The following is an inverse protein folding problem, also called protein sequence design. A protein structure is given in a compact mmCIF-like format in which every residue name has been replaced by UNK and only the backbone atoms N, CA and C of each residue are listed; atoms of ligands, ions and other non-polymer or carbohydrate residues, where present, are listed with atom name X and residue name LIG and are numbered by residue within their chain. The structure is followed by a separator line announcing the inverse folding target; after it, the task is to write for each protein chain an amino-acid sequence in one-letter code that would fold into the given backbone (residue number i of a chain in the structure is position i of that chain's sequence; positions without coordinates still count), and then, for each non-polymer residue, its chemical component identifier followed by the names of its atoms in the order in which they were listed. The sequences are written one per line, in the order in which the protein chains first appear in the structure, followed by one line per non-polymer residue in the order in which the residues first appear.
data_IF_299937493020
#
_entry.id   IF_299937493020
#
_cell.length_a   1.000
_cell.length_b   1.000
_cell.length_c   1.000
_cell.angle_alpha   90.00
_cell.angle_beta   90.00
_cell.angle_gamma   90.00
#
_symmetry.space_group_name_H-M   'P 1'
#
loop_
_entity.id
_entity.type
_entity.pdbx_description
1 polymer ?
#
# COMPACT_ATOMS: atom_id res chain seq x y z
N UNK A 1 8.14 -8.91 -15.00
CA UNK A 1 7.64 -8.97 -13.90
C UNK A 1 6.85 -7.53 -13.18
N UNK A 2 6.16 -6.81 -12.25
CA UNK A 2 6.13 -5.66 -12.11
C UNK A 2 6.05 -5.36 -11.03
N UNK A 3 6.96 -5.89 -9.59
CA UNK A 3 6.66 -6.09 -7.98
C UNK A 3 5.77 -4.89 -7.37
N UNK A 4 4.58 -5.00 -8.17
CA UNK A 4 4.09 -3.61 -7.91
C UNK A 4 2.84 -4.34 -6.18
N UNK A 5 3.36 -3.18 -5.45
CA UNK A 5 2.50 -3.63 -3.90
C UNK A 5 1.36 -2.68 -3.77
N UNK A 6 0.64 -2.69 -3.14
CA UNK A 6 -0.33 -1.34 -1.96
C UNK A 6 0.17 -1.51 -0.46
N UNK A 7 0.24 -0.07 -0.26
CA UNK A 7 0.29 0.04 1.42
C UNK A 7 -0.55 0.09 2.23
N UNK A 8 -1.34 -0.28 3.31
CA UNK A 8 -2.11 0.53 3.97
C UNK A 8 -1.68 1.19 5.05
N UNK A 9 -1.55 2.15 5.12
CA UNK A 9 -1.07 2.42 6.76
C UNK A 9 -2.79 2.80 7.45
N UNK A 10 -2.39 2.69 8.78
CA UNK A 10 -3.30 2.83 9.26
C UNK A 10 -3.79 4.07 10.06
N UNK A 11 -4.86 4.87 10.22
CA UNK A 11 -4.85 5.92 10.91
C UNK A 11 -5.38 5.76 11.96
N UNK A 12 -5.57 6.93 12.84
CA UNK A 12 -6.19 7.10 14.28
C UNK A 12 -7.44 6.46 14.42
N UNK A 13 -8.25 7.04 13.63
CA UNK A 13 -9.44 6.43 13.57
C UNK A 13 -9.77 4.16 13.35
N UNK A 14 -8.66 4.22 12.82
CA UNK A 14 -8.52 2.46 13.00
C UNK A 14 -9.32 2.07 11.56
N UNK A 15 -9.22 2.90 10.32
CA UNK A 15 -9.49 2.82 9.17
C UNK A 15 -7.93 3.12 8.43
N UNK A 16 -7.39 2.64 7.06
CA UNK A 16 -6.63 2.81 6.60
C UNK A 16 -6.20 3.54 5.14
N UNK A 17 -5.02 4.44 5.03
CA UNK A 17 -5.09 5.10 3.87
C UNK A 17 -4.26 4.77 2.86
N UNK A 18 -4.44 4.07 1.19
CA UNK A 18 -4.30 2.91 1.15
C UNK A 18 -3.36 3.66 -0.72
N UNK A 19 -1.83 3.19 0.13
CA UNK A 19 -1.08 3.78 -1.08
C UNK A 19 -0.54 2.77 -1.95
N UNK A 20 0.27 3.36 -3.26
CA UNK A 20 0.88 2.06 -4.36
C UNK A 20 2.23 2.26 -4.39
N UNK A 21 2.81 0.82 -4.31
CA UNK A 21 4.46 1.30 -5.16
C UNK A 21 4.71 -0.07 -6.11
N UNK A 22 5.44 1.01 -7.16
CA UNK A 22 5.87 0.39 -8.35
C UNK A 22 6.48 -1.44 -7.89
N UNK A 23 7.86 -1.12 -7.23
CA UNK A 23 8.82 -1.81 -6.52
C UNK A 23 8.73 -2.06 -5.43
N UNK A 24 7.71 -1.74 -4.80
CA UNK A 24 7.91 -2.56 -3.19
C UNK A 24 7.55 -3.92 -2.76
N UNK A 25 7.35 -4.72 -3.88
CA UNK A 25 6.88 -5.99 -3.47
C UNK A 25 8.62 -6.92 -4.17
N UNK A 26 10.07 -6.00 -4.40
CA UNK A 26 10.61 -6.57 -4.65
C UNK A 26 11.83 -7.20 -3.62
N UNK A 27 12.20 -8.55 -3.32
CA UNK A 27 11.88 -9.22 -2.26
C UNK A 27 11.35 -9.06 -0.79
N UNK A 28 10.79 -8.37 -0.85
CA UNK A 28 10.04 -7.61 0.12
C UNK A 28 10.99 -6.95 0.84
N UNK A 29 12.01 -6.03 0.46
CA UNK A 29 12.64 -5.23 1.38
C UNK A 29 12.25 -3.75 1.34
N UNK A 30 10.74 -3.52 1.13
CA UNK A 30 10.18 -2.28 1.41
C UNK A 30 9.63 -2.47 2.80
N UNK A 31 9.42 -4.00 3.62
CA UNK A 31 9.11 -4.23 4.95
C UNK A 31 9.99 -3.29 5.89
N UNK A 32 11.13 -3.29 5.43
CA UNK A 32 12.76 -2.87 5.92
C UNK A 32 12.89 -1.23 5.60
N UNK A 33 12.48 -0.77 4.81
CA UNK A 33 12.52 0.56 4.36
C UNK A 33 11.21 1.73 5.24
N UNK A 34 10.38 1.23 5.24
CA UNK A 34 9.01 1.94 5.82
C UNK A 34 9.45 1.95 7.46
N UNK A 35 9.65 3.15 7.96
CA UNK A 35 9.77 3.49 9.16
C UNK A 35 9.62 5.04 9.22
N UNK A 36 9.44 5.16 11.02
CA UNK A 36 8.92 6.79 11.27
C UNK A 36 10.23 7.89 10.65
N UNK A 37 11.24 7.95 10.36
CA UNK A 37 11.98 8.47 9.88
C UNK A 37 11.92 8.29 8.30
N UNK A 38 11.52 7.40 7.82
CA UNK A 38 11.70 6.84 6.38
C UNK A 38 10.07 6.72 5.60
N UNK A 39 8.73 7.06 6.25
CA UNK A 39 7.31 6.69 5.98
C UNK A 39 7.11 6.14 4.57
N UNK A 40 7.82 6.80 3.61
CA UNK A 40 7.38 6.56 2.05
C UNK A 40 8.63 5.65 1.09
N UNK A 41 9.69 5.03 2.58
CA UNK A 41 10.77 4.10 2.26
C UNK A 41 11.63 4.84 1.26
N UNK A 42 11.42 5.97 1.03
CA UNK A 42 12.90 6.97 0.91
C UNK A 42 13.77 7.02 1.42
N UNK A 43 15.24 7.50 0.73
CA UNK A 43 16.66 7.43 1.44
C UNK A 43 16.71 8.63 2.35
N UNK A 44 15.72 9.92 2.11
CA UNK A 44 15.97 11.28 3.08
C UNK A 44 15.27 10.73 4.43
N UNK A 45 16.05 10.41 5.82
CA UNK A 45 15.36 10.16 7.24
C UNK A 45 15.14 11.69 7.18
N UNK A 46 15.28 12.72 7.10
CA UNK A 46 15.32 13.96 7.71
C UNK A 46 13.56 14.54 6.95
N UNK A 47 13.07 14.09 6.13
CA UNK A 47 12.31 14.10 5.08
C UNK A 47 10.91 14.90 6.45
N UNK A 48 10.73 16.37 6.48
CA UNK A 48 9.35 16.73 7.24
C UNK A 48 8.55 16.56 6.37
N UNK A 49 8.58 16.73 5.18
CA UNK A 49 7.46 17.03 4.65
C UNK A 49 6.28 15.31 4.34
N UNK A 50 7.35 14.52 4.46
CA UNK A 50 6.91 12.94 4.32
C UNK A 50 6.35 13.06 5.87
N UNK A 51 6.86 13.12 6.78
CA UNK A 51 6.40 13.24 8.21
C UNK A 51 5.20 13.58 8.38
N UNK A 52 4.82 14.99 7.88
CA UNK A 52 3.89 15.86 8.45
C UNK A 52 2.93 15.37 7.28
N UNK A 53 2.97 14.75 6.08
CA UNK A 53 2.02 13.87 5.11
C UNK A 53 1.23 13.08 5.68
N UNK A 54 2.15 12.02 6.42
CA UNK A 54 1.71 10.82 6.55
C UNK A 54 0.69 11.47 8.37
N UNK A 55 1.61 12.37 8.94
CA UNK A 55 0.20 13.05 10.28
C UNK A 55 -1.04 12.89 9.65
N UNK A 56 -0.97 13.87 8.66
CA UNK A 56 -2.25 14.43 8.37
C UNK A 56 -2.86 13.50 7.51
N UNK A 57 -2.78 12.50 7.10
CA UNK A 57 -3.37 11.24 6.26
C UNK A 57 -4.01 9.94 7.64
N UNK A 58 -3.09 10.43 8.65
CA UNK A 58 -3.24 9.33 10.11
C UNK A 58 -4.38 10.07 10.60
N UNK A 59 -4.51 11.51 10.60
CA UNK A 59 -5.81 12.51 11.13
C UNK A 59 -6.95 12.72 10.74
N UNK A 60 -6.89 12.36 9.30
CA UNK A 60 -8.07 12.93 8.71
C UNK A 60 -8.27 13.42 7.30
N UNK A 61 -7.13 13.46 6.81
CA UNK A 61 -6.51 13.73 5.36
C UNK A 61 -7.46 13.42 4.48
N UNK A 62 -7.98 13.71 3.16
CA UNK A 62 -8.61 13.08 1.78
C UNK A 62 -7.80 12.96 1.09
N UNK A 63 -7.86 12.24 0.28
CA UNK A 63 -6.87 11.90 -0.57
C UNK A 63 -6.90 12.72 -1.79
N UNK A 64 -7.75 13.81 -2.01
CA UNK A 64 -8.05 14.74 -3.10
C UNK A 64 -7.31 15.75 -2.10
N UNK A 65 -7.28 15.99 -1.08
CA UNK A 65 -6.85 17.15 -0.24
C UNK A 65 -5.11 17.23 -0.09
N UNK A 66 -4.80 15.86 -0.66
CA UNK A 66 -3.32 15.64 -0.68
C UNK A 66 -2.60 16.10 -1.60
N UNK A 67 -2.90 16.51 -2.46
CA UNK A 67 -2.13 17.14 -3.72
C UNK A 67 -2.12 18.61 -3.57
N UNK A 68 -2.66 18.88 -2.51
CA UNK A 68 -2.25 20.93 -2.20
C UNK A 68 -0.43 20.56 -1.08
N UNK A 69 -0.87 19.35 -0.53
CA UNK A 69 0.91 18.41 0.25
C UNK A 69 1.49 18.42 -0.72
N UNK A 70 1.33 18.27 -1.72
CA UNK A 70 1.96 17.49 -3.00
C UNK A 70 2.53 18.34 -3.64
N UNK A 71 2.11 19.62 -3.73
CA UNK A 71 2.00 20.47 -5.04
C UNK A 71 3.16 21.62 -5.08
N UNK A 72 4.67 21.77 -4.29
CA UNK A 72 5.54 22.12 -3.03
C UNK A 72 6.65 21.51 -4.24
N UNK A 73 7.81 22.25 -4.42
CA UNK A 73 8.92 21.71 -5.58
C UNK A 73 9.80 20.39 -5.41
N UNK A 74 10.46 20.14 -6.17
CA UNK A 74 11.42 19.06 -6.04
C UNK A 74 11.20 17.72 -4.96
N UNK A 75 10.55 16.88 -4.61
CA UNK A 75 10.70 16.33 -3.69
C UNK A 75 11.32 15.06 -4.20
N UNK A 76 12.13 13.97 -2.96
CA UNK A 76 12.70 13.40 -3.60
C UNK A 76 11.95 11.89 -3.43
N UNK A 77 12.44 11.38 -4.36
CA UNK A 77 11.48 9.98 -5.48
C UNK A 77 11.34 8.96 -3.87
N UNK A 78 9.99 8.00 -3.38
CA UNK A 78 10.07 7.77 -2.82
C UNK A 78 9.89 6.11 -3.34
N UNK A 79 9.69 4.95 -2.41
CA UNK A 79 9.40 4.35 -3.09
C UNK A 79 7.95 3.61 -2.67
N UNK A 80 6.96 3.82 -2.17
CA UNK A 80 5.51 4.55 -1.45
C UNK A 80 5.64 5.56 -2.04
N UNK A 81 4.69 5.65 -3.38
CA UNK A 81 3.66 6.67 -3.69
C UNK A 81 3.18 7.71 -2.58
N UNK A 82 3.42 8.53 -2.34
CA UNK A 82 3.06 9.72 -1.56
C UNK A 82 1.40 9.91 -1.76
N UNK A 83 1.21 10.22 -2.78
CA UNK A 83 -0.23 10.06 -3.20
C UNK A 83 -1.14 9.14 -2.63
N UNK A 84 -1.83 9.34 -1.86
CA UNK A 84 -3.17 8.39 -1.27
C UNK A 84 -3.95 7.77 -2.54
N UNK A 85 -3.86 6.42 -2.73
CA UNK A 85 -5.14 5.91 -3.69
C UNK A 85 -6.76 6.01 -3.58
N UNK A 86 -6.81 5.76 -1.93
CA UNK A 86 -7.92 6.15 -1.14
C UNK A 86 -8.11 6.16 0.43
N UNK A 87 -9.11 7.10 1.16
CA UNK A 87 -8.79 7.31 2.42
C UNK A 87 -10.02 6.56 3.03
N UNK A 88 -9.79 6.20 4.29
CA UNK A 88 -10.53 5.78 5.27
C UNK A 88 -11.35 4.51 4.77
N UNK A 89 -10.69 3.86 4.24
CA UNK A 89 -10.97 2.13 4.08
C UNK A 89 -10.70 1.23 5.63
N UNK A 90 -11.94 0.30 5.24
CA UNK A 90 -11.51 -0.86 6.06
C UNK A 90 -10.59 -1.59 5.51
N UNK A 91 -9.54 -2.56 6.18
CA UNK A 91 -8.97 -3.95 5.82
C UNK A 91 -9.60 -4.77 4.80
N UNK A 92 -10.95 -4.81 5.24
CA UNK A 92 -11.87 -6.02 3.90
C UNK A 92 -11.93 -5.02 2.98
N UNK A 93 -12.61 -3.74 2.79
CA UNK A 93 -12.81 -3.59 1.62
C UNK A 93 -11.48 -3.12 0.82
N UNK A 94 -9.98 -3.13 1.63
CA UNK A 94 -8.90 -2.97 0.65
C UNK A 94 -8.79 -4.74 0.39
N UNK A 95 -8.94 -5.51 1.21
CA UNK A 95 -8.17 -6.45 0.25
C UNK A 95 -9.55 -6.96 -0.54
N UNK A 96 -11.08 -7.11 -0.67
CA UNK A 96 -12.24 -6.98 -1.84
C UNK A 96 -12.06 -6.33 -3.14
N UNK A 97 -12.10 -5.14 -2.45
CA UNK A 97 -12.16 -4.10 -3.50
C UNK A 97 -11.42 -3.45 -4.49
N UNK A 98 -9.66 -3.34 -3.24
CA UNK A 98 -8.62 -2.41 -4.27
C UNK A 98 -7.58 -3.68 -4.54
N UNK A 99 -7.14 -4.65 -3.83
CA UNK A 99 -6.30 -5.56 -3.92
C UNK A 99 -6.48 -6.44 -5.10
N UNK A 100 -5.48 -6.18 -6.51
CA UNK A 100 -5.65 -6.99 -7.71
C UNK A 100 -4.54 -7.84 -7.25
N UNK A 101 -5.37 -9.33 -6.91
CA UNK A 101 -4.01 -10.38 -6.31
C UNK A 101 -3.30 -11.12 -7.81
N UNK A 102 -3.44 -10.53 -9.32
CA UNK A 102 -2.88 -10.96 -10.52
C UNK A 102 -1.43 -10.11 -10.19
N UNK A 103 -1.91 -8.97 -10.38
CA UNK A 103 -0.82 -7.73 -10.46
C UNK A 103 0.11 -7.24 -9.40
N UNK A 104 -0.49 -6.96 -8.32
CA UNK A 104 0.22 -6.95 -6.96
C UNK A 104 0.89 -8.20 -6.62
N UNK A 105 1.85 -7.81 -6.10
CA UNK A 105 2.41 -9.22 -6.25
C UNK A 105 3.09 -8.87 -4.47
N UNK A 106 2.68 -7.85 -3.80
CA UNK A 106 2.88 -8.20 -2.35
C UNK A 106 1.91 -6.76 -1.14
N UNK A 107 1.11 -6.77 -0.11
CA UNK A 107 0.52 -5.90 0.01
C UNK A 107 1.05 -5.87 1.98
N UNK A 108 1.01 -4.26 2.30
CA UNK A 108 2.01 -4.10 3.24
C UNK A 108 1.04 -3.37 4.59
N UNK A 109 0.70 -4.36 5.47
CA UNK A 109 -0.13 -3.35 6.62
C UNK A 109 0.84 -2.79 7.61
N UNK A 110 0.33 -1.34 7.65
CA UNK A 110 1.52 -0.30 8.57
C UNK A 110 0.57 0.38 9.84
N UNK A 111 1.53 -0.21 11.07
CA UNK A 111 0.51 0.56 12.50
C UNK A 111 1.17 1.84 12.25
N UNK A 112 0.18 2.35 13.13
CA UNK A 112 1.02 3.85 13.54
C UNK A 112 2.39 3.65 14.38
N UNK A 113 2.95 2.76 15.29
CA UNK A 113 4.07 2.37 15.18
C UNK A 113 5.05 2.12 14.30
N UNK A 114 4.76 1.90 13.20
CA UNK A 114 5.69 1.73 11.96
C UNK A 114 5.56 -0.19 12.14
N UNK A 115 4.94 -0.69 13.11
CA UNK A 115 5.03 -2.40 12.69
C UNK A 115 4.21 -2.25 11.33
N UNK A 116 5.51 -3.20 10.66
CA UNK A 116 5.20 -3.66 9.25
C UNK A 116 4.71 -4.71 9.02
N UNK A 117 3.20 -5.63 8.95
CA UNK A 117 3.28 -7.09 8.54
C UNK A 117 2.87 -6.76 7.07
N UNK A 118 3.84 -7.90 6.67
CA UNK A 118 3.99 -8.36 4.61
C UNK A 118 3.28 -9.45 4.44
N UNK A 119 2.56 -9.23 3.70
CA UNK A 119 2.14 -10.62 2.95
C UNK A 119 2.24 -10.55 1.64
N UNK A 120 2.60 -11.73 1.11
CA UNK A 120 2.35 -12.54 -0.34
C UNK A 120 1.15 -12.50 -0.45
N UNK A 121 0.70 -12.01 -2.14
CA UNK A 121 -0.42 -11.93 -2.45
C UNK A 121 -0.50 -12.88 -3.86
N UNK A 122 -1.32 -13.93 -3.67
CA UNK A 122 -1.22 -15.52 -4.25
C UNK A 122 -2.89 -15.37 -4.97
N UNK A 123 -3.10 -15.20 -6.71
CA UNK A 123 -4.34 -14.99 -7.10
C UNK A 123 -4.18 -16.88 -7.43
N UNK A 124 -5.46 -16.82 -7.72
CA UNK A 124 -5.88 -18.46 -7.78
C UNK A 124 -5.93 -18.87 -9.47
N UNK A 125 -6.38 -18.20 -9.98
CA UNK A 125 -6.30 -18.18 -11.73
C UNK A 125 -7.12 -19.61 -11.77
N UNK A 126 -8.39 -19.90 -11.32
CA UNK A 126 -8.90 -21.31 -11.50
C UNK A 126 -9.98 -21.39 -12.94
N UNK A 127 -10.00 -20.23 -13.53
CA UNK A 127 -10.43 -20.12 -14.84
C UNK A 127 -9.91 -20.84 -15.66
N UNK A 128 -8.30 -21.41 -15.64
CA UNK A 128 -7.34 -21.58 -16.40
C UNK A 128 -7.75 -23.40 -16.17
N UNK A 129 -8.24 -23.73 -15.23
CA UNK A 129 -8.03 -25.33 -14.29
C UNK A 129 -10.12 -25.46 -14.37
N UNK A 130 -10.81 -24.83 -14.13
CA UNK A 130 -12.43 -25.04 -14.37
C UNK A 130 -13.08 -24.83 -16.12
N UNK A 131 -13.85 -25.89 -16.41
CA UNK A 131 -14.43 -26.18 -17.47
C UNK A 131 -15.86 -25.50 -17.54
N UNK A 132 -16.10 -24.45 -16.66
CA UNK A 132 -17.49 -23.51 -16.26
C UNK A 132 -17.11 -22.41 -15.84
N UNK A 133 -15.90 -22.18 -15.34
CA UNK A 133 -15.60 -20.39 -15.45
C UNK A 133 -14.78 -19.89 -16.44
N UNK A 134 -15.29 -19.12 -16.65
CA UNK A 134 -14.65 -18.55 -18.07
C UNK A 134 -13.73 -17.22 -18.01
N UNK A 135 -14.09 -16.79 -16.54
CA UNK A 135 -13.36 -15.57 -16.12
C UNK A 135 -13.54 -15.81 -14.86
N UNK A 136 -12.13 -15.08 -14.28
CA UNK A 136 -11.51 -15.60 -12.42
C UNK A 136 -11.74 -13.38 -12.49
N UNK A 137 -12.34 -13.06 -11.64
CA UNK A 137 -11.62 -11.88 -11.17
C UNK A 137 -10.58 -11.96 -10.33
N UNK A 138 -9.77 -10.53 -10.97
CA UNK A 138 -8.22 -10.50 -10.52
C UNK A 138 -8.20 -10.11 -8.91
N UNK A 139 -9.37 -8.82 -8.59
CA UNK A 139 -9.45 -7.75 -7.59
C UNK A 139 -10.86 -8.45 -6.61
N UNK A 140 -10.05 -8.85 -5.39
CA UNK A 140 -10.72 -9.31 -4.38
C UNK A 140 -10.71 -10.91 -4.34
N UNK A 141 -10.22 -11.09 -5.25
CA UNK A 141 -10.43 -13.22 -5.49
C UNK A 141 -8.84 -13.95 -5.45
N UNK A 142 -8.36 -13.78 -4.17
CA UNK A 142 -6.40 -14.66 -4.26
C UNK A 142 -6.73 -14.99 -2.36
N UNK A 143 -5.35 -15.37 -1.86
CA UNK A 143 -5.13 -15.21 -0.80
C UNK A 143 -4.21 -14.60 -0.81
N UNK A 144 -4.23 -13.64 0.78
CA UNK A 144 -3.26 -13.44 1.64
C UNK A 144 -2.30 -14.26 2.41
N UNK A 145 -0.55 -14.59 2.27
CA UNK A 145 -0.02 -14.95 3.19
C UNK A 145 1.18 -14.09 3.86
N UNK A 146 1.05 -14.08 4.64
CA UNK A 146 2.66 -13.60 5.60
C UNK A 146 3.57 -13.87 5.54
N UNK A 147 4.21 -12.89 5.71
CA UNK A 147 5.88 -13.11 5.32
C UNK A 147 6.42 -13.01 6.99
N UNK A 148 6.70 -14.55 7.45
CA UNK A 148 7.39 -14.43 8.90
C UNK A 148 9.14 -13.97 9.03
#
# INVERSE_FOLDING_TARGET
MGHRALVAYERTDGQYTLHYSHWGAANLKLKHRISAETPFGGDDTDSKWAKQLLAELADGLEADAADGYLAGEDRPSTVVEPKPRATGLTLEEIITDHLDYLHHEAFYVVSPTFEVTAYRTLWFGLQYDSETVDHGETVGNGALATVR
#
